data_IF_227196766154
#
_entry.id   IF_227196766154
#
_cell.length_a   1.000
_cell.length_b   1.000
_cell.length_c   1.000
_cell.angle_alpha   90.00
_cell.angle_beta   90.00
_cell.angle_gamma   90.00
#
_symmetry.space_group_name_H-M   'P 1'
#
loop_
_entity.id
_entity.type
_entity.pdbx_description
1 polymer ?
#
# COMPACT_ATOMS: atom_id res chain seq x y z
N UNK A 1 10.67 13.05 -5.42
CA UNK A 1 9.90 11.66 -5.14
C UNK A 1 11.02 10.79 -4.74
N UNK A 2 10.74 10.36 -3.60
CA UNK A 2 11.66 8.79 -3.40
C UNK A 2 11.45 7.48 -3.95
N UNK A 3 12.45 6.57 -4.66
CA UNK A 3 12.03 5.52 -5.44
C UNK A 3 12.76 4.39 -4.83
N UNK A 4 12.07 3.37 -4.67
CA UNK A 4 12.55 2.73 -3.66
C UNK A 4 12.53 0.99 -4.15
N UNK A 5 13.43 0.03 -4.58
CA UNK A 5 13.51 -1.03 -5.20
C UNK A 5 13.43 -2.13 -3.62
N UNK A 6 12.13 -2.64 -3.41
CA UNK A 6 11.81 -4.05 -2.70
C UNK A 6 11.62 -5.46 -2.99
N UNK A 7 12.04 -6.00 -2.03
CA UNK A 7 11.72 -7.79 -2.60
C UNK A 7 10.22 -7.53 -2.22
N UNK A 8 9.13 -8.12 -3.45
CA UNK A 8 7.41 -8.60 -2.59
C UNK A 8 7.06 -8.46 -1.39
N UNK A 9 7.82 -9.60 -0.51
CA UNK A 9 6.92 -9.96 0.58
C UNK A 9 7.45 -8.08 1.01
N UNK A 10 8.77 -7.61 1.42
CA UNK A 10 9.21 -6.24 1.95
C UNK A 10 7.87 -5.24 1.78
N UNK A 11 7.34 -5.23 -0.29
CA UNK A 11 6.33 -4.45 -0.61
C UNK A 11 4.80 -4.77 0.02
N UNK A 12 4.42 -5.61 0.18
CA UNK A 12 3.50 -6.58 0.81
C UNK A 12 3.16 -6.32 2.39
N UNK A 13 4.44 -6.40 3.05
CA UNK A 13 4.54 -5.62 4.48
C UNK A 13 4.10 -4.33 4.71
N UNK A 14 4.50 -3.65 3.42
CA UNK A 14 4.32 -1.75 3.72
C UNK A 14 3.00 -1.86 3.08
N UNK A 15 2.15 -2.47 2.70
CA UNK A 15 0.99 -2.35 2.18
C UNK A 15 0.21 -2.48 4.06
N UNK A 16 0.56 -3.75 4.27
CA UNK A 16 -0.33 -3.88 5.37
C UNK A 16 -0.31 -3.11 6.25
N UNK A 17 0.62 -3.12 6.51
CA UNK A 17 1.30 -1.77 7.63
C UNK A 17 0.30 -0.48 7.34
N UNK A 18 0.58 0.23 6.06
CA UNK A 18 -0.29 0.92 5.77
C UNK A 18 -1.93 1.16 6.01
N UNK A 19 -2.66 0.08 5.61
CA UNK A 19 -3.92 -0.50 5.95
C UNK A 19 -3.81 -0.34 7.52
N UNK A 20 -3.42 -1.08 8.55
CA UNK A 20 -3.46 -1.00 9.65
C UNK A 20 -3.46 0.29 10.37
N UNK A 21 -2.34 1.44 9.66
CA UNK A 21 -2.43 2.89 10.06
C UNK A 21 -3.65 3.05 10.23
N UNK A 22 -4.71 3.17 8.63
CA UNK A 22 -5.50 3.95 8.80
C UNK A 22 -6.55 3.18 9.59
N UNK A 23 -6.68 1.54 9.71
CA UNK A 23 -7.32 1.45 10.74
C UNK A 23 -7.61 1.77 12.24
N UNK A 24 -6.67 2.10 12.90
CA UNK A 24 -5.92 2.26 13.62
C UNK A 24 -6.94 3.90 14.80
N UNK A 25 -6.93 4.52 13.77
CA UNK A 25 -7.27 5.74 13.53
C UNK A 25 -8.93 5.89 13.94
N UNK A 26 -9.64 4.86 14.51
CA UNK A 26 -10.53 4.62 15.11
C UNK A 26 -12.01 5.59 15.49
N UNK A 27 -11.64 6.67 15.22
CA UNK A 27 -12.78 7.58 14.78
C UNK A 27 -13.62 7.73 13.73
N UNK A 28 -14.81 6.81 13.54
CA UNK A 28 -15.85 6.95 12.60
C UNK A 28 -14.68 7.16 11.02
N UNK A 29 -14.40 5.87 10.47
CA UNK A 29 -13.56 6.03 9.31
C UNK A 29 -14.41 6.40 8.07
N UNK A 30 -14.30 8.27 7.96
CA UNK A 30 -14.49 8.91 6.49
C UNK A 30 -14.68 7.70 5.71
N UNK A 31 -15.67 8.10 4.61
CA UNK A 31 -15.97 7.55 3.40
C UNK A 31 -14.85 7.26 2.38
N UNK A 32 -13.75 8.25 2.59
CA UNK A 32 -12.40 8.51 1.62
C UNK A 32 -11.25 7.61 2.41
N UNK A 33 -11.26 7.54 3.82
CA UNK A 33 -10.44 6.56 4.58
C UNK A 33 -11.00 5.00 3.53
N UNK A 34 -12.27 4.72 3.88
CA UNK A 34 -12.97 3.55 3.13
C UNK A 34 -12.38 3.33 1.73
N UNK A 35 -12.43 4.26 1.14
CA UNK A 35 -12.19 4.49 -0.29
C UNK A 35 -10.55 3.75 -0.47
N UNK A 36 -9.52 4.52 0.05
CA UNK A 36 -8.26 4.38 0.33
C UNK A 36 -8.05 2.92 1.15
N UNK A 37 -8.62 2.16 1.96
CA UNK A 37 -7.88 1.00 2.10
C UNK A 37 -8.88 -0.47 1.00
N UNK A 38 -9.64 0.10 0.73
CA UNK A 38 -10.28 -0.75 -0.71
C UNK A 38 -9.60 -0.25 -1.92
N UNK A 39 -8.58 0.40 -1.98
CA UNK A 39 -7.65 0.57 -3.21
C UNK A 39 -6.70 0.16 -2.74
N UNK A 40 -5.73 -0.09 -1.18
CA UNK A 40 -4.78 -0.78 -0.84
C UNK A 40 -5.23 -2.28 -0.42
N UNK A 41 -6.27 -2.50 -0.07
CA UNK A 41 -6.72 -4.17 -0.36
C UNK A 41 -6.46 -4.54 -1.92
N UNK A 42 -7.25 -3.79 -2.93
CA UNK A 42 -6.57 -4.47 -4.20
C UNK A 42 -5.38 -4.15 -4.65
N UNK A 43 -4.82 -3.33 -4.41
CA UNK A 43 -3.16 -3.22 -4.45
C UNK A 43 -2.31 -4.42 -4.07
N UNK A 44 -2.26 -4.89 -2.17
CA UNK A 44 -2.16 -6.20 -2.00
C UNK A 44 -2.75 -7.15 -3.23
N UNK A 45 -3.86 -7.62 -3.29
CA UNK A 45 -4.14 -9.13 -4.09
C UNK A 45 -3.37 -8.76 -5.27
N UNK A 46 -3.19 -7.66 -5.98
CA UNK A 46 -2.74 -7.81 -7.08
C UNK A 46 -1.10 -7.74 -7.03
N UNK A 47 -0.32 -7.33 -6.07
CA UNK A 47 1.22 -7.80 -5.45
C UNK A 47 1.09 -9.06 -5.16
N UNK A 48 0.37 -9.79 -4.45
CA UNK A 48 0.14 -11.21 -3.96
C UNK A 48 0.12 -11.98 -5.60
N UNK A 49 -0.38 -11.65 -6.10
CA UNK A 49 -0.56 -12.49 -7.67
C UNK A 49 0.42 -12.23 -8.68
N UNK A 50 1.49 -11.39 -8.01
CA UNK A 50 2.30 -10.83 -9.13
C UNK A 50 2.43 -10.31 -10.86
N UNK A 51 1.14 -9.77 -10.11
CA UNK A 51 0.49 -9.03 -11.39
C UNK A 51 0.88 -7.56 -11.16
N UNK A 52 1.42 -6.93 -10.06
CA UNK A 52 1.85 -5.30 -10.04
C UNK A 52 3.82 -5.72 -9.66
N UNK A 53 4.39 -4.67 -10.24
CA UNK A 53 5.91 -4.66 -10.40
C UNK A 53 5.83 -3.02 -9.93
N UNK A 54 4.71 -2.51 -10.24
CA UNK A 54 5.45 -1.28 -9.38
C UNK A 54 4.39 -0.29 -9.57
N UNK A 55 4.00 0.42 -8.02
CA UNK A 55 3.12 1.00 -7.42
C UNK A 55 3.32 2.46 -6.72
N UNK A 56 2.80 3.44 -6.56
CA UNK A 56 3.39 4.30 -5.43
C UNK A 56 2.12 4.44 -4.42
N UNK A 57 2.65 4.50 -3.20
CA UNK A 57 2.20 4.31 -2.12
C UNK A 57 1.79 5.91 -1.76
N UNK A 58 0.12 6.10 -1.38
CA UNK A 58 0.40 7.68 -0.79
C UNK A 58 0.31 7.69 0.29
N UNK A 59 1.41 7.32 1.19
CA UNK A 59 2.27 7.88 2.35
C UNK A 59 2.16 9.42 2.67
N UNK A 60 2.44 10.00 3.30
CA UNK A 60 2.54 11.48 3.81
C UNK A 60 3.57 12.31 3.01
N UNK A 61 4.84 11.03 2.37
CA UNK A 61 5.44 11.27 1.54
C UNK A 61 4.97 10.22 0.11
N UNK A 62 5.04 10.65 -1.05
CA UNK A 62 4.51 9.66 -2.36
C UNK A 62 5.58 8.90 -2.61
N UNK A 63 5.72 7.59 -1.90
CA UNK A 63 7.05 6.34 -2.38
C UNK A 63 6.27 6.43 -3.14
N UNK A 64 7.73 6.57 -4.37
CA UNK A 64 7.36 5.36 -5.65
C UNK A 64 8.20 3.64 -5.35
N UNK A 65 7.37 2.81 -5.45
CA UNK A 65 7.78 0.89 -5.09
C UNK A 65 7.98 0.74 -6.41
N UNK A 66 9.37 -0.50 -6.54
CA UNK A 66 9.31 -0.97 -7.66
C UNK A 66 9.68 -2.53 -7.22
N UNK A 67 8.70 -3.52 -7.45
CA UNK A 67 9.20 -4.45 -6.67
C UNK A 67 10.21 -5.45 -7.65
N UNK A 68 11.18 -5.56 -6.56
CA UNK A 68 12.28 -6.59 -7.76
C UNK A 68 12.14 -7.92 -6.81
N UNK A 69 12.54 -8.94 -8.22
CA UNK A 69 12.55 -10.47 -7.70
C UNK A 69 13.44 -11.58 -6.77
#
# INVERSE_FOLDING_TARGET
MSHFFVARRSAISMVIAEINKLTEDDTALSSTKQARISEYRHLLIALRAGRVDTFVLPAETPLQVTVIN
#
